data_IF_621483690907
#
_entry.id   IF_621483690907
#
_cell.length_a   1.000
_cell.length_b   1.000
_cell.length_c   1.000
_cell.angle_alpha   90.00
_cell.angle_beta   90.00
_cell.angle_gamma   90.00
#
_symmetry.space_group_name_H-M   'P 1'
#
loop_
_entity.id
_entity.type
_entity.pdbx_description
1 polymer ?
#
# COMPACT_ATOMS: atom_id res chain seq x y z
N UNK A 1 49.79 5.13 23.96
CA UNK A 1 49.21 6.56 23.52
C UNK A 1 49.41 6.05 22.09
N UNK A 2 48.35 6.10 21.78
CA UNK A 2 47.85 6.90 20.24
C UNK A 2 47.92 6.33 19.32
N UNK A 3 48.02 6.12 17.93
CA UNK A 3 46.35 6.84 17.45
C UNK A 3 45.80 5.66 16.90
N UNK A 4 44.56 5.42 17.03
CA UNK A 4 42.97 4.64 15.80
C UNK A 4 43.27 6.10 15.01
N UNK A 5 43.71 5.48 13.57
CA UNK A 5 43.24 6.48 11.98
C UNK A 5 42.05 5.53 11.92
N UNK A 6 40.98 6.16 12.37
CA UNK A 6 39.78 5.99 11.60
C UNK A 6 39.42 6.71 10.31
N UNK A 7 40.45 6.01 9.85
CA UNK A 7 39.99 6.76 7.78
C UNK A 7 38.55 6.70 7.77
N UNK A 8 37.92 8.00 7.87
CA UNK A 8 36.62 8.04 7.77
C UNK A 8 36.94 8.14 6.18
N UNK A 9 36.47 7.31 5.00
CA UNK A 9 36.73 7.30 3.93
C UNK A 9 35.41 8.31 3.38
N UNK A 10 36.14 9.76 2.80
CA UNK A 10 35.12 10.23 2.61
C UNK A 10 34.72 10.09 0.83
N UNK A 11 33.76 9.37 0.83
CA UNK A 11 32.72 8.64 -0.24
C UNK A 11 32.68 9.72 -0.82
N UNK A 12 33.24 10.36 -1.87
CA UNK A 12 33.50 11.31 -3.04
C UNK A 12 32.11 11.05 -3.55
N UNK A 13 31.05 12.42 -3.27
CA UNK A 13 29.41 12.39 -4.06
C UNK A 13 29.50 12.20 -5.35
N UNK A 14 28.66 10.59 -5.13
CA UNK A 14 28.19 10.81 -6.68
C UNK A 14 26.91 11.47 -7.66
N UNK A 15 26.82 11.83 -8.55
CA UNK A 15 26.08 12.18 -9.24
C UNK A 15 25.06 11.11 -9.73
N UNK A 16 24.18 11.46 -10.17
CA UNK A 16 23.13 10.61 -10.50
C UNK A 16 21.81 11.12 -11.18
N UNK A 17 21.46 10.77 -12.25
CA UNK A 17 19.81 11.67 -12.30
C UNK A 17 18.78 10.87 -11.74
N UNK A 18 18.30 11.91 -11.81
CA UNK A 18 16.48 11.58 -10.72
C UNK A 18 16.41 10.92 -11.20
N UNK A 19 16.11 10.21 -12.83
CA UNK A 19 15.50 9.64 -13.35
C UNK A 19 16.32 7.93 -13.07
N UNK A 20 17.83 7.90 -12.84
CA UNK A 20 17.71 7.03 -12.14
C UNK A 20 17.59 6.21 -11.06
N UNK A 21 17.24 7.62 -10.33
CA UNK A 21 17.25 7.42 -8.48
C UNK A 21 15.68 6.44 -8.53
N UNK A 22 14.68 7.32 -9.59
CA UNK A 22 13.74 6.92 -8.98
C UNK A 22 13.09 5.59 -9.78
N UNK A 23 14.05 4.73 -10.67
CA UNK A 23 14.37 3.95 -10.65
C UNK A 23 14.20 2.46 -10.04
N UNK A 24 14.94 2.74 -8.91
CA UNK A 24 15.16 2.28 -7.46
C UNK A 24 14.52 1.79 -6.89
N UNK A 25 13.49 2.56 -6.81
CA UNK A 25 11.73 2.50 -6.27
C UNK A 25 10.74 2.32 -6.29
N UNK A 26 9.77 1.58 -5.76
CA UNK A 26 8.61 1.11 -6.50
C UNK A 26 7.72 2.63 -6.75
N UNK A 27 6.86 2.41 -7.65
CA UNK A 27 5.69 3.23 -7.85
C UNK A 27 5.27 3.68 -6.51
N UNK A 28 4.97 3.17 -5.80
CA UNK A 28 3.67 3.22 -4.54
C UNK A 28 4.69 4.19 -3.87
N UNK A 29 5.95 4.59 -3.66
CA UNK A 29 7.11 5.20 -2.98
C UNK A 29 7.35 6.50 -4.06
N UNK A 30 6.95 6.65 -4.82
CA UNK A 30 7.81 7.44 -5.69
C UNK A 30 6.66 9.33 -5.71
N UNK A 31 5.64 9.08 -4.90
CA UNK A 31 4.82 10.25 -5.18
C UNK A 31 5.66 11.69 -4.39
N UNK A 32 5.94 11.34 -2.57
CA UNK A 32 6.69 12.25 -2.35
C UNK A 32 8.31 12.19 -2.38
N UNK A 33 9.08 11.17 -3.14
CA UNK A 33 10.22 11.38 -3.41
C UNK A 33 9.98 12.84 -4.52
N UNK A 34 9.24 12.41 -5.61
CA UNK A 34 9.29 13.19 -7.14
C UNK A 34 8.33 14.88 -6.53
N UNK A 35 7.45 14.99 -5.91
CA UNK A 35 6.25 16.11 -5.82
C UNK A 35 7.15 17.09 -5.57
N UNK A 36 8.21 16.90 -4.01
CA UNK A 36 9.19 18.19 -3.98
C UNK A 36 9.86 18.78 -4.61
N UNK A 37 10.64 17.92 -5.97
CA UNK A 37 11.50 18.51 -6.59
C UNK A 37 10.75 19.68 -7.84
N UNK A 38 9.80 18.91 -8.07
CA UNK A 38 9.18 20.65 -8.47
C UNK A 38 8.85 21.87 -7.62
N UNK A 39 8.98 21.75 -6.09
CA UNK A 39 8.77 22.82 -5.76
C UNK A 39 9.78 23.16 -4.65
N UNK A 40 11.18 22.94 -4.55
CA UNK A 40 11.96 23.53 -4.27
C UNK A 40 12.75 22.26 -3.74
N UNK A 41 14.19 22.04 -3.31
CA UNK A 41 14.91 21.47 -3.16
C UNK A 41 15.01 21.53 -1.43
N UNK A 42 15.51 20.16 -1.29
CA UNK A 42 15.62 20.12 0.38
C UNK A 42 17.07 20.68 0.77
N UNK A 43 16.97 21.25 1.75
CA UNK A 43 18.74 21.56 2.18
C UNK A 43 19.46 19.94 2.32
N UNK A 44 18.86 18.75 1.79
CA UNK A 44 19.46 17.90 2.08
C UNK A 44 19.89 17.22 1.15
N UNK A 45 19.13 17.84 -0.18
CA UNK A 45 19.25 17.29 -1.68
C UNK A 45 19.57 18.34 -2.34
N UNK A 46 20.90 18.63 -3.16
CA UNK A 46 21.22 19.41 -3.79
C UNK A 46 21.10 18.65 -5.46
N UNK A 47 20.48 19.46 -6.39
CA UNK A 47 20.15 18.96 -8.09
C UNK A 47 19.98 19.81 -8.60
N UNK A 48 20.92 19.80 -10.80
CA UNK A 48 20.52 20.44 -11.51
C UNK A 48 19.73 20.35 -12.59
N UNK A 49 18.69 21.29 -13.11
CA UNK A 49 17.47 20.52 -13.66
C UNK A 49 19.18 20.62 -15.44
N UNK A 50 18.14 19.38 -15.97
CA UNK A 50 18.86 18.95 -17.78
C UNK A 50 17.48 18.68 -18.27
N UNK A 51 18.07 19.15 -19.67
CA UNK A 51 17.28 19.47 -20.58
C UNK A 51 16.30 18.27 -20.91
N UNK A 52 16.89 17.34 -20.43
CA UNK A 52 15.81 16.16 -20.80
C UNK A 52 14.74 15.87 -19.77
N UNK A 53 13.69 15.06 -20.31
CA UNK A 53 12.77 14.25 -19.59
C UNK A 53 12.41 13.26 -19.82
N UNK A 54 12.41 12.78 -18.71
CA UNK A 54 11.94 11.15 -18.62
C UNK A 54 10.28 10.79 -18.12
N UNK A 55 9.81 9.45 -18.19
CA UNK A 55 8.56 9.07 -18.07
C UNK A 55 9.06 8.44 -16.58
N UNK A 56 7.94 8.46 -15.84
CA UNK A 56 7.84 7.62 -14.48
C UNK A 56 6.56 7.20 -14.07
N UNK A 57 6.50 5.69 -13.52
CA UNK A 57 5.40 5.05 -13.08
C UNK A 57 4.94 5.91 -11.54
N UNK A 58 3.87 6.43 -11.24
CA UNK A 58 3.47 6.84 -9.20
C UNK A 58 2.05 6.52 -9.56
N UNK A 59 2.25 6.12 -7.99
CA UNK A 59 1.03 5.90 -7.57
C UNK A 59 0.25 6.96 -6.73
N UNK A 60 -0.38 7.79 -7.63
CA UNK A 60 -0.75 9.44 -7.01
C UNK A 60 -1.72 8.97 -5.65
N UNK A 61 -2.66 9.74 -5.22
CA UNK A 61 -3.88 9.88 -3.77
C UNK A 61 -4.86 9.21 -4.18
N UNK A 62 -5.24 9.02 -5.51
CA UNK A 62 -6.38 8.22 -5.99
C UNK A 62 -5.63 6.55 -6.07
N UNK A 63 -4.50 6.40 -5.62
CA UNK A 63 -3.71 4.92 -5.89
C UNK A 63 -3.94 4.52 -7.08
N UNK A 64 -4.49 4.89 -8.06
CA UNK A 64 -3.86 4.55 -9.80
C UNK A 64 -2.64 4.79 -9.67
N UNK A 65 -1.61 3.79 -10.50
CA UNK A 65 -0.52 3.80 -10.87
C UNK A 65 -0.36 4.93 -12.05
N UNK A 66 -0.15 5.96 -12.59
CA UNK A 66 -0.35 6.66 -13.64
C UNK A 66 1.45 7.18 -14.01
N UNK A 67 1.09 7.24 -15.91
CA UNK A 67 2.47 7.92 -16.13
C UNK A 67 2.76 8.74 -15.82
N UNK A 68 3.94 9.59 -15.40
CA UNK A 68 3.81 11.18 -15.27
C UNK A 68 4.93 11.67 -16.08
N UNK A 69 5.23 12.59 -17.04
CA UNK A 69 6.49 13.03 -17.38
C UNK A 69 7.21 14.12 -16.43
N UNK A 70 8.48 13.84 -16.31
CA UNK A 70 9.00 14.67 -15.16
C UNK A 70 10.29 15.19 -16.05
N UNK A 71 10.92 16.58 -15.81
CA UNK A 71 11.98 17.24 -15.82
C UNK A 71 12.95 15.83 -15.32
N UNK A 72 14.25 15.93 -16.01
CA UNK A 72 15.31 15.28 -15.41
C UNK A 72 16.12 15.88 -14.86
N UNK A 73 16.71 15.90 -13.40
CA UNK A 73 17.99 16.22 -12.97
C UNK A 73 19.09 15.78 -12.35
N UNK A 74 20.65 16.30 -12.50
CA UNK A 74 21.66 15.61 -11.92
C UNK A 74 21.49 16.33 -10.23
N UNK A 75 20.73 14.76 -9.64
CA UNK A 75 21.23 15.20 -8.02
C UNK A 75 22.52 14.68 -7.44
N UNK A 76 23.33 15.30 -6.91
CA UNK A 76 24.11 15.10 -5.82
C UNK A 76 23.28 14.33 -4.48
N UNK A 77 24.32 12.86 -4.65
CA UNK A 77 23.80 11.76 -4.16
C UNK A 77 25.45 11.75 -2.76
N UNK A 78 24.60 11.99 -1.64
CA UNK A 78 26.06 11.99 -0.36
C UNK A 78 24.79 11.13 0.58
N UNK A 79 25.43 10.57 1.47
CA UNK A 79 24.79 9.84 2.16
C UNK A 79 23.79 10.21 2.71
N UNK A 80 23.14 11.53 3.50
CA UNK A 80 22.47 12.04 3.99
C UNK A 80 21.16 12.70 2.50
N UNK A 81 21.57 12.76 1.36
CA UNK A 81 20.63 12.43 0.18
C UNK A 81 19.83 11.20 -0.27
N UNK A 82 20.80 10.15 0.49
CA UNK A 82 20.42 8.56 0.28
C UNK A 82 19.15 8.43 1.11
N UNK A 83 19.46 9.11 2.56
CA UNK A 83 18.86 8.91 3.87
C UNK A 83 17.26 9.72 3.38
N UNK A 84 17.61 10.69 2.65
CA UNK A 84 16.14 11.59 2.22
C UNK A 84 15.35 11.05 1.42
N UNK A 85 16.08 10.43 0.49
CA UNK A 85 15.23 9.61 -0.96
C UNK A 85 14.61 8.53 0.10
N UNK A 86 14.81 7.75 0.64
CA UNK A 86 14.14 6.28 1.59
C UNK A 86 13.70 6.77 2.72
N UNK A 87 13.44 7.54 3.49
CA UNK A 87 12.60 8.61 4.47
C UNK A 87 11.53 8.76 3.20
N UNK A 88 11.54 9.91 2.44
CA UNK A 88 10.40 10.07 1.71
C UNK A 88 9.70 8.90 0.71
N UNK A 89 10.15 8.17 0.60
CA UNK A 89 9.95 6.05 0.30
C UNK A 89 8.88 6.09 1.50
N UNK A 90 9.20 5.78 2.22
CA UNK A 90 8.69 5.03 3.97
C UNK A 90 7.37 6.46 4.41
N UNK A 91 7.56 7.40 3.99
CA UNK A 91 6.71 8.29 4.14
C UNK A 91 5.21 8.67 3.17
N UNK A 92 5.64 8.10 2.12
CA UNK A 92 5.24 7.99 0.97
C UNK A 92 4.00 6.87 1.17
N UNK A 93 4.39 5.81 1.45
CA UNK A 93 3.80 4.52 1.78
C UNK A 93 3.16 4.87 3.16
N UNK A 94 3.33 5.34 3.94
CA UNK A 94 3.14 5.80 5.60
C UNK A 94 1.15 6.62 4.78
N UNK A 95 1.48 7.52 4.21
CA UNK A 95 0.34 8.39 3.36
C UNK A 95 -0.74 7.53 2.86
N UNK A 96 -0.17 6.78 1.70
CA UNK A 96 -0.93 5.74 1.37
C UNK A 96 -1.36 4.71 2.18
N UNK A 97 -1.22 4.53 3.36
CA UNK A 97 -1.86 3.14 4.43
C UNK A 97 -2.98 3.95 4.78
N UNK A 98 -2.70 5.15 5.23
CA UNK A 98 -3.28 6.02 5.98
C UNK A 98 -4.44 6.31 5.42
N UNK A 99 -4.35 6.65 4.19
CA UNK A 99 -5.70 6.98 3.00
C UNK A 99 -6.13 6.17 2.92
N UNK A 100 -5.77 4.96 1.95
CA UNK A 100 -6.41 3.90 1.80
C UNK A 100 -6.79 2.11 2.19
N UNK A 101 -5.64 2.22 3.07
CA UNK A 101 -5.48 1.26 3.72
C UNK A 101 -4.81 -0.10 3.36
N UNK A 102 -4.95 -0.35 1.61
CA UNK A 102 -4.01 -1.47 0.79
C UNK A 102 -2.78 -1.22 0.58
N UNK A 103 -1.82 -0.97 0.98
CA UNK A 103 -0.35 -0.92 0.40
C UNK A 103 0.39 -2.51 0.53
N UNK A 104 0.47 -2.88 -1.33
CA UNK A 104 1.46 -3.99 -0.72
C UNK A 104 2.93 -4.01 0.65
N UNK A 105 2.96 -4.49 1.52
CA UNK A 105 3.52 -4.61 2.18
C UNK A 105 4.01 -6.06 1.92
N UNK A 106 5.65 -5.98 1.50
CA UNK A 106 6.40 -6.76 1.52
C UNK A 106 6.99 -7.51 2.47
N UNK A 107 7.36 -8.87 3.25
CA UNK A 107 7.75 -9.04 4.34
C UNK A 107 9.17 -8.74 4.29
N UNK A 108 9.54 -9.32 3.26
CA UNK A 108 11.13 -9.17 3.26
C UNK A 108 11.83 -7.89 3.65
N UNK A 109 11.09 -6.82 3.29
CA UNK A 109 11.09 -5.05 3.67
C UNK A 109 11.45 -4.95 5.08
N UNK A 110 10.01 -5.21 5.94
CA UNK A 110 10.02 -5.58 6.82
C UNK A 110 11.45 -5.98 7.72
N UNK A 111 11.35 -6.95 7.42
CA UNK A 111 12.75 -8.04 7.90
C UNK A 111 13.76 -7.72 7.82
N UNK A 112 14.09 -6.69 6.64
CA UNK A 112 15.19 -5.90 6.30
C UNK A 112 15.82 -4.77 7.32
N UNK A 113 14.73 -4.05 7.91
CA UNK A 113 14.35 -3.30 8.97
C UNK A 113 14.02 -1.89 7.86
N UNK A 114 14.05 -1.95 6.14
CA UNK A 114 13.95 -1.23 5.38
C UNK A 114 12.17 -0.51 5.75
N UNK A 115 11.37 -0.76 6.11
CA UNK A 115 9.96 -0.52 6.45
C UNK A 115 9.52 -1.17 7.92
N UNK A 116 9.34 0.22 8.55
CA UNK A 116 8.75 0.18 10.22
C UNK A 116 7.58 -0.52 10.41
N UNK A 117 7.44 -1.84 10.63
CA UNK A 117 6.33 -2.74 11.06
C UNK A 117 5.07 -1.94 12.41
N UNK A 118 5.72 -1.29 12.75
CA UNK A 118 4.96 -0.72 14.27
C UNK A 118 4.37 0.73 13.81
N UNK A 119 5.09 1.60 12.72
CA UNK A 119 4.30 2.45 12.84
C UNK A 119 3.65 1.79 11.04
N UNK A 120 3.43 1.56 10.19
CA UNK A 120 2.67 0.78 9.11
C UNK A 120 1.31 0.22 10.15
N UNK A 121 1.67 -0.51 10.86
CA UNK A 121 0.51 -0.99 12.16
C UNK A 121 -0.79 0.04 12.20
N UNK A 122 0.81 0.97 12.96
CA UNK A 122 -0.58 2.28 13.35
C UNK A 122 -1.35 3.05 12.47
N UNK A 123 -0.76 3.40 11.17
CA UNK A 123 -1.29 3.79 10.38
C UNK A 123 -2.23 2.84 9.71
N UNK A 124 -2.42 1.35 9.51
CA UNK A 124 -3.37 0.54 9.05
C UNK A 124 -4.84 0.52 10.28
N UNK A 125 -4.41 0.83 11.67
CA UNK A 125 -4.93 0.64 12.37
C UNK A 125 -6.14 1.94 12.98
N UNK A 126 -5.44 3.00 12.19
CA UNK A 126 -5.99 4.46 12.58
C UNK A 126 -6.84 4.38 11.13
N UNK A 127 -6.21 3.94 9.55
CA UNK A 127 -7.48 3.65 8.99
C UNK A 127 -8.80 3.12 9.38
N UNK A 128 -8.88 1.88 9.53
CA UNK A 128 -9.95 0.97 9.86
C UNK A 128 -10.53 1.65 11.10
N UNK A 129 -10.39 2.38 12.12
CA UNK A 129 -10.91 3.04 13.19
C UNK A 129 -11.77 4.18 12.57
N UNK A 130 -10.73 5.29 12.01
CA UNK A 130 -12.05 6.03 10.64
C UNK A 130 -12.83 5.28 10.16
N UNK A 131 -13.17 4.35 9.21
CA UNK A 131 -13.49 3.51 8.51
C UNK A 131 -15.09 3.07 9.30
N UNK A 132 -14.82 2.54 10.57
CA UNK A 132 -15.54 2.23 11.51
C UNK A 132 -16.45 3.19 11.90
N UNK A 133 -15.69 4.78 12.14
CA UNK A 133 -16.53 5.78 12.82
C UNK A 133 -17.49 6.30 11.55
N UNK A 134 -17.07 6.11 10.72
CA UNK A 134 -17.96 6.84 8.94
C UNK A 134 -18.84 6.03 8.66
N UNK A 135 -18.75 4.74 8.70
CA UNK A 135 -19.71 3.55 8.87
C UNK A 135 -21.21 3.90 9.54
N UNK A 136 -20.41 4.10 10.81
CA UNK A 136 -21.64 4.33 12.07
C UNK A 136 -22.42 5.96 11.88
N UNK A 137 -21.70 6.67 11.57
CA UNK A 137 -22.37 8.40 11.06
C UNK A 137 -22.79 7.95 9.69
N UNK A 138 -22.83 7.08 8.81
CA UNK A 138 -24.06 7.13 7.40
C UNK A 138 -24.84 5.69 8.09
N UNK A 139 -25.03 5.14 8.85
CA UNK A 139 -26.15 4.27 9.38
C UNK A 139 -27.18 5.20 10.58
N UNK A 140 -26.43 6.25 10.52
CA UNK A 140 -27.14 7.19 11.60
C UNK A 140 -28.02 8.24 11.18
N UNK A 141 -27.75 8.33 9.73
CA UNK A 141 -28.38 9.68 8.85
C UNK A 141 -29.78 8.99 8.18
N UNK A 142 -29.97 7.14 7.94
CA UNK A 142 -31.37 7.09 7.71
C UNK A 142 -32.33 6.46 8.03
N UNK A 143 -32.63 7.24 9.25
CA UNK A 143 -33.36 6.62 10.09
C UNK A 143 -33.85 8.04 11.01
N UNK A 144 -34.70 8.59 10.04
CA UNK A 144 -35.69 9.77 10.12
C UNK A 144 -36.24 9.95 8.98
N UNK A 145 -37.70 9.16 8.99
CA UNK A 145 -39.00 9.83 8.84
C UNK A 145 -40.12 8.65 8.52
N UNK A 146 -41.00 9.17 9.82
CA UNK A 146 -42.19 9.70 10.33
C UNK A 146 -43.01 8.15 9.76
N UNK A 147 -43.47 7.79 11.07
CA UNK A 147 -44.58 7.16 11.12
C UNK A 147 -46.18 7.67 11.49
N UNK A 148 -47.05 7.13 10.41
CA UNK A 148 -48.87 7.32 10.46
C UNK A 148 -49.23 5.93 11.17
N UNK A 149 -50.01 5.94 11.96
CA UNK A 149 -50.50 5.07 12.57
C UNK A 149 -52.37 5.06 11.64
N UNK A 150 -52.77 3.77 11.66
CA UNK A 150 -54.12 3.17 11.58
C UNK A 150 -53.85 1.58 11.53
N UNK A 151 -54.68 1.04 12.33
CA UNK A 151 -55.66 0.50 12.68
C UNK A 151 -56.79 -0.60 11.61
N UNK A 152 -57.05 -1.76 12.79
CA UNK A 152 -58.03 -2.61 11.78
C UNK A 152 -57.70 -3.49 11.01
N UNK A 153 -58.39 -5.09 11.27
CA UNK A 153 -59.18 -5.79 12.22
C UNK A 153 -59.93 -6.59 11.58
N UNK A 154 -59.54 -8.19 12.60
CA UNK A 154 -59.72 -9.20 12.13
C UNK A 154 -60.03 -10.26 11.31
N UNK A 155 -59.39 -11.34 10.80
CA UNK A 155 -60.18 -12.74 10.75
C UNK A 155 -59.34 -13.94 11.15
N UNK A 156 -59.84 -14.74 11.59
CA UNK A 156 -60.27 -16.48 12.11
C UNK A 156 -59.35 -17.35 11.17
N UNK A 157 -58.94 -18.22 11.37
CA UNK A 157 -59.01 -19.59 10.93
C UNK A 157 -58.57 -20.05 10.15
N UNK A 158 -57.46 -20.73 9.75
CA UNK A 158 -57.94 -22.47 9.20
C UNK A 158 -56.38 -23.12 9.50
N UNK A 159 -56.09 -23.99 10.02
CA UNK A 159 -54.87 -25.55 10.27
C UNK A 159 -55.45 -26.00 8.47
N UNK A 160 -54.50 -26.96 8.01
CA UNK A 160 -54.77 -27.31 7.01
C UNK A 160 -52.96 -28.52 7.36
N UNK A 161 -52.89 -29.31 8.03
CA UNK A 161 -51.98 -30.23 8.09
C UNK A 161 -52.24 -31.46 6.75
N UNK A 162 -50.88 -31.74 6.54
CA UNK A 162 -49.92 -32.40 5.51
C UNK A 162 -49.13 -32.09 4.30
N UNK A 163 -48.15 -32.85 4.14
CA UNK A 163 -47.00 -34.41 4.91
C UNK A 163 -46.10 -34.68 3.86
N UNK A 164 -44.99 -34.68 4.79
CA UNK A 164 -43.63 -35.59 3.53
C UNK A 164 -43.64 -35.52 2.21
N UNK A 165 -42.21 -35.12 1.62
CA UNK A 165 -41.57 -35.81 0.91
C UNK A 165 -40.04 -35.34 0.73
N UNK A 166 -39.19 -35.60 0.35
CA UNK A 166 -38.14 -36.81 0.76
C UNK A 166 -36.55 -36.35 0.26
N UNK A 167 -36.10 -36.72 0.75
CA UNK A 167 -34.65 -36.23 1.11
C UNK A 167 -33.78 -36.49 -0.37
N UNK A 168 -32.75 -35.74 -0.94
CA UNK A 168 -31.87 -36.07 -1.78
C UNK A 168 -30.66 -36.36 -1.49
N UNK A 169 -30.54 -38.25 -1.66
CA UNK A 169 -29.08 -38.93 -1.41
C UNK A 169 -28.82 -38.76 -3.16
N UNK A 170 -27.17 -38.07 -2.49
CA UNK A 170 -26.41 -38.81 -3.27
C UNK A 170 -25.20 -38.51 -3.06
N UNK A 171 -24.80 -39.79 -3.17
CA UNK A 171 -23.63 -40.37 -2.30
C UNK A 171 -22.76 -40.86 -3.97
N UNK A 172 -21.65 -40.48 -3.52
CA UNK A 172 -19.88 -40.33 -4.28
C UNK A 172 -18.90 -40.01 -3.71
N UNK A 173 -18.48 -41.04 -2.84
CA UNK A 173 -17.04 -41.27 -2.57
C UNK A 173 -16.04 -42.11 -3.39
N UNK A 174 -15.19 -42.50 -3.31
CA UNK A 174 -13.86 -41.33 -3.23
C UNK A 174 -13.12 -41.80 -4.50
N UNK A 175 -12.28 -41.28 -5.08
CA UNK A 175 -11.25 -42.12 -5.84
C UNK A 175 -9.74 -41.41 -5.52
N UNK A 176 -8.81 -41.73 -4.86
CA UNK A 176 -7.50 -41.91 -4.94
C UNK A 176 -6.63 -40.89 -5.15
N UNK A 177 -5.69 -40.15 -4.35
CA UNK A 177 -4.20 -40.09 -4.33
C UNK A 177 -3.40 -41.31 -4.99
N UNK A 178 -2.03 -40.69 -4.92
CA UNK A 178 -1.21 -39.88 -5.81
C UNK A 178 -0.32 -40.07 -6.60
N UNK A 179 0.41 -39.48 -7.83
CA UNK A 179 1.46 -39.93 -8.72
C UNK A 179 2.47 -38.50 -8.39
N UNK A 180 3.46 -39.07 -7.93
CA UNK A 180 5.11 -38.47 -7.72
C UNK A 180 4.87 -39.01 -9.29
N UNK A 181 6.52 -38.44 -10.02
CA UNK A 181 6.97 -38.68 -10.67
C UNK A 181 7.91 -37.67 -10.83
N UNK A 182 9.71 -38.11 -10.25
CA UNK A 182 10.92 -37.20 -10.16
C UNK A 182 11.68 -37.16 -11.36
N UNK A 183 12.16 -36.11 -12.05
CA UNK A 183 13.16 -36.50 -13.01
C UNK A 183 14.42 -36.06 -12.32
N UNK A 184 15.51 -36.39 -12.53
CA UNK A 184 16.82 -36.22 -11.85
C UNK A 184 17.51 -35.56 -13.07
N UNK A 185 18.85 -34.84 -12.88
CA UNK A 185 19.23 -33.69 -13.87
C UNK A 185 20.52 -34.51 -14.65
N UNK A 186 20.45 -33.73 -15.79
CA UNK A 186 21.61 -33.92 -17.12
C UNK A 186 22.35 -32.72 -16.97
N UNK A 187 24.18 -33.48 -16.81
CA UNK A 187 25.19 -32.88 -17.41
C UNK A 187 25.54 -31.50 -17.26
#
# INVERSE_FOLDING_TARGET
MTETSTDHAATDPQYKKLSEIAQQYQPEDLLLILDPFGEGLSSAVQALPLADKFDVRVMEQDGQIKKRQMPDELVRLTPEGEAWFDHKAQETRQVHLEERGNIAVNAERILSGQDDFAALFEARRKFIVQKLKDEKKGKAATSTTTGKKASGKTATDKATRASQTKPTQNGGAPASAPSASPTTPEA
#
